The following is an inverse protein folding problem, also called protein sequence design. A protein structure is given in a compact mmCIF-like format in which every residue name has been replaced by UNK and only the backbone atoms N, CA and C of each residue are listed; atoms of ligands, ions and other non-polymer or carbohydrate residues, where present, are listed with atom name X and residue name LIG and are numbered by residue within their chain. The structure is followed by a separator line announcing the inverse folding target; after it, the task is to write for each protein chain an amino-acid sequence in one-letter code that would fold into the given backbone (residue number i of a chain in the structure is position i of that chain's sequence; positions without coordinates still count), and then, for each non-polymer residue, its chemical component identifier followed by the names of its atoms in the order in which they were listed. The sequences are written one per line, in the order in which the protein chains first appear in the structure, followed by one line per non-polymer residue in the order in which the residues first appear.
data_IF_490929866403
#
_entry.id   IF_490929866403
#
_cell.length_a   1.000
_cell.length_b   1.000
_cell.length_c   1.000
_cell.angle_alpha   90.00
_cell.angle_beta   90.00
_cell.angle_gamma   90.00
#
_symmetry.space_group_name_H-M   'P 1'
#
loop_
_entity.id
_entity.type
_entity.pdbx_description
1 polymer ?
#
# COMPACT_ATOMS: atom_id res chain seq x y z
N UNK A 1 -17.92 -0.46 22.97
CA UNK A 1 -17.38 -1.28 21.72
C UNK A 1 -15.88 -1.28 21.51
N UNK A 2 -15.20 -3.02 21.05
CA UNK A 2 -13.82 -2.57 21.37
C UNK A 2 -13.47 -2.57 19.70
N UNK A 3 -12.32 -1.94 19.59
CA UNK A 3 -11.83 -1.75 18.27
C UNK A 3 -11.81 -3.27 17.16
N UNK A 4 -11.53 -4.62 18.18
CA UNK A 4 -12.06 -5.53 17.42
C UNK A 4 -13.35 -5.82 16.66
N UNK A 5 -14.48 -5.18 17.32
CA UNK A 5 -16.14 -5.55 17.41
C UNK A 5 -15.96 -4.36 15.97
N UNK A 6 -15.14 -3.43 16.50
CA UNK A 6 -15.54 -2.46 15.06
C UNK A 6 -15.03 -2.52 14.23
N UNK A 7 -13.82 -3.48 13.50
CA UNK A 7 -13.14 -4.23 12.48
C UNK A 7 -14.31 -5.12 11.84
N UNK A 8 -15.22 -5.52 12.84
CA UNK A 8 -16.38 -6.86 12.14
C UNK A 8 -17.40 -6.07 11.83
N UNK A 9 -17.75 -4.82 12.29
CA UNK A 9 -19.30 -4.32 12.58
C UNK A 9 -19.10 -2.96 11.35
N UNK A 10 -18.10 -2.69 11.44
CA UNK A 10 -17.76 -1.22 10.63
C UNK A 10 -17.11 -0.77 9.78
N UNK A 11 -16.12 0.58 9.45
CA UNK A 11 -15.64 0.07 8.62
C UNK A 11 -14.43 -1.10 7.81
N UNK A 12 -14.14 -1.03 6.94
CA UNK A 12 -13.29 -2.01 6.49
C UNK A 12 -11.45 -2.05 7.14
N UNK A 13 -10.89 -2.63 7.61
CA UNK A 13 -9.77 -2.50 8.00
C UNK A 13 -8.43 -1.75 7.05
N UNK A 14 -8.04 -0.94 7.19
CA UNK A 14 -7.05 -0.27 6.52
C UNK A 14 -6.14 -1.08 5.95
N UNK A 15 -6.22 -1.45 5.10
CA UNK A 15 -4.75 -2.33 4.71
C UNK A 15 -3.78 -1.55 3.71
N UNK A 16 -3.92 -0.22 4.16
CA UNK A 16 -2.70 0.85 2.79
C UNK A 16 -1.34 0.88 3.88
N UNK A 17 -0.01 0.64 3.42
CA UNK A 17 1.21 0.93 4.00
C UNK A 17 1.37 2.47 4.97
N UNK A 18 1.38 3.26 4.00
CA UNK A 18 0.79 4.96 4.20
C UNK A 18 0.31 5.06 5.49
N UNK A 19 -1.00 4.36 5.92
CA UNK A 19 -1.87 4.46 7.17
C UNK A 19 -1.00 4.05 8.46
N UNK A 20 -0.32 2.88 8.83
CA UNK A 20 0.45 2.19 9.58
C UNK A 20 1.93 3.12 9.36
N UNK A 21 2.51 3.57 8.81
CA UNK A 21 3.68 4.44 8.61
C UNK A 21 3.32 5.67 9.01
N UNK A 22 2.52 5.97 8.95
CA UNK A 22 2.09 7.77 8.46
C UNK A 22 1.23 7.79 9.71
N UNK A 23 0.37 7.05 10.37
CA UNK A 23 -0.95 7.31 11.63
C UNK A 23 -0.66 6.25 12.44
N UNK A 24 -0.36 4.69 12.40
CA UNK A 24 -0.21 3.79 13.31
C UNK A 24 1.01 4.24 14.24
N UNK A 25 2.36 3.98 13.29
CA UNK A 25 3.83 4.20 13.78
C UNK A 25 3.99 5.47 15.03
N UNK A 26 3.73 6.58 14.33
CA UNK A 26 3.95 8.02 14.91
C UNK A 26 2.66 7.70 16.16
N UNK A 27 1.92 7.44 16.33
CA UNK A 27 0.83 7.25 17.19
C UNK A 27 1.46 6.05 18.42
N UNK A 28 2.83 5.30 18.31
CA UNK A 28 2.98 4.54 18.99
C UNK A 28 4.53 5.57 19.29
N UNK A 29 5.68 5.92 18.56
CA UNK A 29 6.79 6.25 18.73
C UNK A 29 7.36 7.48 19.61
N UNK A 30 5.87 8.43 19.34
CA UNK A 30 6.30 9.82 19.55
C UNK A 30 5.17 10.58 20.35
N UNK A 31 4.93 8.68 20.95
CA UNK A 31 3.81 9.26 22.43
C UNK A 31 4.53 10.01 23.98
N UNK A 32 3.60 10.74 24.14
CA UNK A 32 3.94 12.01 25.51
C UNK A 32 5.27 12.47 25.10
N UNK A 33 5.19 13.33 23.59
CA UNK A 33 6.31 14.19 22.83
C UNK A 33 7.06 13.44 22.76
N UNK A 34 7.07 12.14 22.34
CA UNK A 34 8.63 11.27 22.17
C UNK A 34 9.75 11.11 23.35
N UNK A 35 8.65 11.47 24.64
CA UNK A 35 9.50 10.82 25.89
C UNK A 35 9.89 9.43 25.62
N UNK A 36 9.49 8.34 25.16
CA UNK A 36 10.12 6.79 25.09
C UNK A 36 10.43 6.61 23.55
N UNK A 37 10.87 7.75 22.69
CA UNK A 37 11.63 7.57 21.73
C UNK A 37 12.94 6.46 21.25
N UNK A 38 13.62 6.60 22.55
CA UNK A 38 14.74 5.52 22.98
C UNK A 38 14.72 4.16 22.48
N UNK A 39 13.71 3.85 22.70
CA UNK A 39 13.01 2.29 22.92
C UNK A 39 13.28 1.86 21.03
N UNK A 40 12.46 2.67 20.08
CA UNK A 40 13.04 2.43 18.61
C UNK A 40 14.50 2.55 18.39
N UNK A 41 14.87 3.83 18.54
CA UNK A 41 16.56 3.63 18.01
C UNK A 41 17.20 2.47 18.72
N UNK A 42 16.92 1.75 20.39
CA UNK A 42 17.57 0.44 20.84
C UNK A 42 16.90 -0.35 19.82
N UNK A 43 15.90 -0.70 19.49
CA UNK A 43 15.56 -1.64 18.47
C UNK A 43 16.10 -1.81 17.40
N UNK A 44 16.32 -0.51 16.90
CA UNK A 44 17.56 -0.28 15.45
C UNK A 44 19.45 -0.35 16.01
N UNK A 45 18.64 -0.39 16.72
CA UNK A 45 20.81 -1.11 17.12
C UNK A 45 21.55 0.56 17.40
N UNK A 46 21.08 1.43 17.77
CA UNK A 46 21.65 2.88 17.81
C UNK A 46 21.78 3.11 19.68
N UNK A 47 21.34 1.95 20.16
CA UNK A 47 21.20 2.13 21.39
C UNK A 47 20.49 3.43 21.69
N UNK A 48 19.90 4.30 23.31
CA UNK A 48 19.25 4.83 23.56
C UNK A 48 19.49 6.48 23.25
N UNK A 49 18.60 6.49 22.72
CA UNK A 49 18.79 8.49 21.88
C UNK A 49 18.02 8.88 22.91
N UNK A 50 18.24 10.02 23.63
CA UNK A 50 17.56 11.39 24.21
C UNK A 50 16.97 11.93 22.63
N UNK A 51 15.77 12.33 22.81
CA UNK A 51 15.31 13.51 22.05
C UNK A 51 14.56 14.74 22.70
N UNK A 52 13.84 15.69 21.76
CA UNK A 52 13.39 16.97 22.71
C UNK A 52 12.63 17.26 21.18
N UNK A 53 11.17 16.74 21.30
CA UNK A 53 10.10 17.10 20.12
C UNK A 53 9.30 18.50 20.73
N UNK A 54 10.22 19.38 21.47
CA UNK A 54 9.21 20.56 21.68
C UNK A 54 9.60 21.91 20.59
N UNK A 55 8.57 22.65 20.78
CA UNK A 55 8.71 23.62 19.48
C UNK A 55 9.99 24.51 19.27
N UNK A 56 10.56 24.75 20.65
CA UNK A 56 11.36 25.45 20.93
C UNK A 56 12.74 24.72 20.93
N UNK A 57 12.75 23.56 21.42
CA UNK A 57 14.04 22.97 21.95
C UNK A 57 14.18 21.72 21.11
N UNK A 58 13.07 21.73 19.79
CA UNK A 58 12.97 20.32 19.08
C UNK A 58 14.68 19.95 18.76
N UNK A 59 14.86 19.13 18.79
CA UNK A 59 16.47 18.00 17.88
C UNK A 59 15.74 17.00 17.22
N UNK A 60 14.82 16.75 16.81
CA UNK A 60 14.16 15.52 16.23
C UNK A 60 13.63 16.04 14.84
N UNK A 61 13.56 15.65 13.46
CA UNK A 61 12.91 15.19 12.40
C UNK A 61 12.46 14.43 12.35
N UNK A 62 11.34 13.70 12.56
CA UNK A 62 10.25 12.36 12.05
C UNK A 62 9.40 12.70 11.22
N UNK A 63 9.72 12.11 9.52
CA UNK A 63 9.36 12.26 8.39
C UNK A 63 8.90 11.05 8.19
N UNK A 64 7.49 10.78 7.44
CA UNK A 64 6.79 9.76 7.43
C UNK A 64 6.53 9.56 5.94
N UNK A 65 6.33 8.90 4.64
CA UNK A 65 6.32 8.81 3.63
C UNK A 65 6.82 9.98 3.26
N UNK A 66 7.94 10.43 3.76
CA UNK A 66 8.97 11.27 2.89
C UNK A 66 9.61 11.57 1.69
N UNK A 67 9.14 12.15 0.85
CA UNK A 67 9.99 12.50 -0.76
C UNK A 67 10.94 14.00 -0.23
N UNK A 68 11.76 12.94 -0.37
CA UNK A 68 13.46 13.71 -0.14
C UNK A 68 13.57 14.90 -1.34
N UNK A 69 13.32 14.44 -2.85
CA UNK A 69 13.71 15.06 -3.89
C UNK A 69 12.68 15.84 -3.85
N UNK A 70 11.33 15.35 -3.24
CA UNK A 70 10.14 16.78 -3.72
C UNK A 70 10.50 17.58 -2.85
N UNK A 71 10.70 17.40 -1.55
CA UNK A 71 11.53 18.03 -0.55
C UNK A 71 12.41 19.26 -0.92
N UNK A 72 13.01 18.77 -1.85
CA UNK A 72 14.54 20.30 -2.49
C UNK A 72 13.90 21.33 -3.20
N UNK A 73 13.07 22.00 -2.43
CA UNK A 73 12.64 23.42 -2.81
C UNK A 73 13.02 24.54 -2.40
N UNK A 74 13.61 24.95 -4.10
CA UNK A 74 14.61 26.55 -3.91
C UNK A 74 16.04 26.53 -3.43
N UNK A 75 16.66 27.81 -3.76
CA UNK A 75 18.19 27.89 -3.93
C UNK A 75 18.82 27.21 -2.73
N UNK A 76 18.17 27.76 -1.63
CA UNK A 76 18.50 27.08 -0.38
C UNK A 76 18.78 25.65 0.21
N UNK A 77 17.92 25.19 -0.41
CA UNK A 77 17.84 24.17 -0.03
C UNK A 77 18.75 22.85 -1.14
N UNK A 78 18.77 23.34 -2.29
CA UNK A 78 19.77 23.04 -3.53
C UNK A 78 21.20 23.38 -2.79
N UNK A 79 21.39 24.04 -2.25
CA UNK A 79 22.54 24.93 -1.69
C UNK A 79 23.13 24.04 -0.72
N UNK A 80 22.38 23.59 0.44
CA UNK A 80 22.29 22.96 1.95
C UNK A 80 22.53 21.19 1.22
N UNK A 81 21.92 20.60 0.04
CA UNK A 81 22.21 19.32 -0.84
C UNK A 81 22.56 19.50 -1.53
N UNK A 82 23.70 19.68 -2.10
CA UNK A 82 24.20 19.61 -3.73
C UNK A 82 24.03 18.04 -3.96
N UNK A 83 23.98 18.20 -5.16
CA UNK A 83 23.96 16.72 -6.16
C UNK A 83 23.42 15.66 -5.37
N UNK A 84 22.36 16.20 -4.60
CA UNK A 84 20.89 15.58 -4.31
C UNK A 84 20.72 14.10 -5.17
N UNK A 85 20.78 12.67 -4.22
CA UNK A 85 20.17 11.40 -5.46
C UNK A 85 18.76 12.03 -6.48
N UNK A 86 18.33 11.73 -7.56
CA UNK A 86 17.55 11.93 -8.08
C UNK A 86 16.27 10.81 -7.91
N UNK A 87 16.95 9.70 -7.39
CA UNK A 87 15.73 8.36 -7.02
C UNK A 87 14.54 8.90 -6.43
N UNK A 88 13.80 8.40 -6.64
CA UNK A 88 12.00 8.64 -5.39
C UNK A 88 12.08 7.70 -4.83
N UNK A 89 13.01 6.99 -4.36
CA UNK A 89 13.24 5.75 -3.45
C UNK A 89 14.04 6.33 -2.47
N UNK A 90 12.87 6.50 -1.44
CA UNK A 90 13.12 6.99 -0.13
C UNK A 90 12.50 5.96 0.70
N UNK A 91 13.56 5.88 1.74
CA UNK A 91 12.82 5.04 3.10
C UNK A 91 11.35 5.69 3.47
N UNK A 92 10.77 4.86 3.94
CA UNK A 92 8.89 5.06 4.24
C UNK A 92 9.11 5.83 5.32
N UNK A 93 10.32 6.04 6.19
CA UNK A 93 10.33 6.59 7.63
C UNK A 93 11.81 7.12 7.77
N UNK A 94 11.83 8.46 7.63
CA UNK A 94 13.06 8.82 7.75
C UNK A 94 13.40 9.75 9.41
N UNK A 95 14.13 9.82 9.97
CA UNK A 95 14.53 10.27 11.20
C UNK A 95 15.78 11.00 11.35
N UNK A 96 16.27 12.32 12.19
CA UNK A 96 17.18 12.93 12.08
C UNK A 96 17.03 13.11 13.47
N UNK A 97 17.94 12.96 14.26
CA UNK A 97 18.29 13.22 15.91
C UNK A 97 20.00 14.02 15.66
N UNK A 98 19.06 16.02 16.07
CA UNK A 98 20.62 16.83 16.10
C UNK A 98 21.24 16.82 17.76
N UNK A 99 21.59 15.90 18.23
CA UNK A 99 22.11 15.99 19.42
C UNK A 99 23.45 16.09 19.50
N UNK A 100 23.65 15.85 20.86
CA UNK A 100 25.14 15.66 21.09
C UNK A 100 25.93 14.53 20.32
N UNK A 101 25.35 13.35 20.42
CA UNK A 101 25.06 12.52 19.41
C UNK A 101 24.51 12.63 18.53
N UNK A 102 24.87 12.97 16.95
CA UNK A 102 23.63 12.96 15.80
C UNK A 102 23.73 11.19 15.57
N UNK A 103 22.20 11.31 14.90
CA UNK A 103 21.52 10.25 14.83
C UNK A 103 20.87 10.32 12.99
N UNK A 104 20.64 9.06 12.41
CA UNK A 104 20.10 8.89 11.43
C UNK A 104 19.39 7.59 11.12
N UNK A 105 18.37 7.65 11.26
CA UNK A 105 17.59 6.26 11.67
C UNK A 105 16.61 6.19 9.85
N UNK A 106 16.83 5.35 9.41
CA UNK A 106 16.25 5.19 8.14
C UNK A 106 14.92 3.89 7.81
N UNK A 107 13.93 4.15 7.82
CA UNK A 107 13.00 2.40 8.17
C UNK A 107 12.49 2.36 6.78
N UNK A 108 12.31 1.51 6.11
CA UNK A 108 11.46 0.45 4.94
C UNK A 108 10.80 -0.33 5.51
N UNK A 109 8.76 0.14 5.64
CA UNK A 109 8.24 -0.65 6.25
C UNK A 109 7.07 -1.28 5.65
N UNK A 110 7.19 -2.56 5.59
CA UNK A 110 5.59 -3.39 5.13
C UNK A 110 5.10 -3.63 6.01
N UNK A 111 3.74 -3.47 5.59
CA UNK A 111 2.64 -4.31 6.99
C UNK A 111 2.21 -5.29 5.81
N UNK A 112 1.36 -4.91 4.59
CA UNK A 112 0.53 -6.20 4.22
C UNK A 112 1.16 -6.04 2.65
N UNK A 113 1.94 -5.36 2.04
CA UNK A 113 2.64 -5.70 0.66
C UNK A 113 3.71 -7.07 1.02
N UNK A 114 3.73 -7.95 0.07
CA UNK A 114 4.42 -9.46 0.14
C UNK A 114 5.43 -9.25 -0.93
N UNK A 115 6.38 -8.27 -0.80
CA UNK A 115 7.43 -8.66 -1.91
C UNK A 115 7.92 -9.38 -1.67
N UNK A 116 8.86 -10.32 -2.63
CA UNK A 116 9.99 -11.55 -2.66
C UNK A 116 10.81 -10.84 -2.14
N UNK A 117 11.83 -11.59 -1.27
CA UNK A 117 13.61 -11.73 -0.90
C UNK A 117 14.15 -10.52 -1.60
N UNK A 118 14.29 -10.71 -2.86
CA UNK A 118 15.07 -10.19 -3.90
C UNK A 118 14.33 -8.62 -4.14
N UNK A 119 12.74 -8.52 -4.54
CA UNK A 119 12.54 -7.42 -4.64
C UNK A 119 12.62 -6.21 -3.43
N UNK A 120 12.85 -6.73 -2.36
CA UNK A 120 12.72 -5.68 -1.36
C UNK A 120 14.35 -5.60 -0.95
N UNK A 121 15.52 -6.52 -1.19
CA UNK A 121 16.58 -6.04 -0.98
C UNK A 121 17.36 -5.33 -2.15
N UNK A 122 16.64 -5.35 -3.08
CA UNK A 122 16.95 -4.64 -4.48
C UNK A 122 16.61 -2.81 -3.82
N UNK A 123 15.11 -2.87 -2.90
CA UNK A 123 14.43 -1.12 -3.03
C UNK A 123 15.60 -1.03 -1.65
N UNK A 124 15.94 -1.68 -0.82
CA UNK A 124 16.85 -1.58 0.19
C UNK A 124 18.48 -0.80 0.22
N UNK A 125 18.72 -1.85 -1.09
CA UNK A 125 20.10 -1.28 -1.71
C UNK A 125 19.75 0.12 -2.06
N UNK A 126 18.81 0.16 -3.61
CA UNK A 126 18.49 1.64 -4.10
C UNK A 126 18.63 2.49 -3.03
N UNK A 127 17.42 2.44 -1.78
CA UNK A 127 17.62 3.83 -0.69
C UNK A 127 18.76 3.67 0.19
N UNK A 128 19.54 2.88 -0.15
CA UNK A 128 21.13 3.09 0.75
C UNK A 128 21.91 3.89 0.50
N UNK A 129 21.89 4.17 -0.91
CA UNK A 129 22.26 5.43 -1.73
C UNK A 129 21.63 7.01 -0.76
N UNK A 130 20.59 6.94 -0.87
CA UNK A 130 20.09 8.62 -0.59
C UNK A 130 20.61 8.57 1.04
N UNK A 131 20.31 7.20 1.67
CA UNK A 131 20.48 7.15 3.31
C UNK A 131 22.07 7.48 3.69
N UNK A 132 23.03 7.08 3.04
CA UNK A 132 24.56 7.25 2.60
C UNK A 132 24.51 8.97 2.25
N UNK A 133 24.06 9.41 1.48
CA UNK A 133 24.50 10.66 0.87
C UNK A 133 23.60 12.15 2.39
N UNK A 134 22.32 11.28 2.69
CA UNK A 134 22.14 12.47 4.11
C UNK A 134 22.90 11.92 5.49
N UNK A 135 23.77 11.14 5.66
CA UNK A 135 24.64 10.75 6.53
C UNK A 135 25.81 11.72 6.62
N UNK A 136 26.62 11.98 4.69
CA UNK A 136 27.33 12.79 4.39
C UNK A 136 26.86 14.30 4.93
N UNK A 137 25.89 14.74 4.12
CA UNK A 137 25.29 16.11 4.37
C UNK A 137 25.29 16.82 5.74
N UNK A 138 24.31 15.62 6.49
CA UNK A 138 24.24 16.20 8.11
C UNK A 138 25.47 15.82 9.31
N UNK A 139 26.56 15.15 8.43
CA UNK A 139 27.56 15.07 9.29
C UNK A 139 27.35 13.96 10.42
N UNK A 140 26.49 12.66 9.85
CA UNK A 140 26.74 11.85 11.22
C UNK A 140 27.33 10.66 10.89
N UNK A 141 27.98 10.26 12.30
CA UNK A 141 28.99 9.36 12.00
C UNK A 141 28.48 7.14 11.35
N UNK A 142 28.65 6.74 11.20
CA UNK A 142 28.66 5.41 10.36
C UNK A 142 28.07 4.56 11.51
N UNK A 143 28.30 4.84 12.63
CA UNK A 143 27.88 4.27 13.73
C UNK A 143 26.57 4.63 14.45
N UNK A 144 26.33 5.35 13.81
CA UNK A 144 24.70 6.71 14.16
C UNK A 144 24.13 6.45 13.37
N UNK A 145 24.24 5.54 12.49
CA UNK A 145 23.36 4.98 11.27
C UNK A 145 22.96 4.17 11.22
N UNK A 146 21.18 3.86 11.12
CA UNK A 146 20.88 2.45 10.91
C UNK A 146 19.75 2.62 9.65
N UNK A 147 19.74 1.58 8.70
CA UNK A 147 18.90 1.55 8.08
C UNK A 147 18.37 0.19 8.21
N UNK A 148 16.86 0.26 8.47
CA UNK A 148 16.32 -0.94 8.92
C UNK A 148 15.24 -1.59 8.37
N UNK A 149 14.39 -2.40 7.87
CA UNK A 149 13.27 -3.43 7.81
C UNK A 149 12.28 -3.55 8.63
N UNK A 150 11.14 -2.83 8.68
CA UNK A 150 10.14 -2.82 9.69
C UNK A 150 8.81 -3.80 9.38
N UNK A 151 8.87 -5.58 9.36
CA UNK A 151 8.33 -6.11 8.21
C UNK A 151 7.45 -6.99 9.66
N UNK A 152 5.74 -7.49 9.40
CA UNK A 152 5.30 -8.81 10.40
C UNK A 152 6.33 -9.51 10.03
N UNK A 153 5.93 -10.62 11.55
CA UNK A 153 6.94 -11.63 11.65
C UNK A 153 6.95 -12.86 10.21
N UNK A 154 5.59 -12.99 10.04
CA UNK A 154 5.45 -13.77 8.91
C UNK A 154 6.15 -13.61 7.65
N UNK A 155 6.20 -12.10 7.47
CA UNK A 155 6.95 -11.98 5.66
C UNK A 155 8.59 -11.60 6.43
N UNK A 156 9.12 -11.59 7.56
CA UNK A 156 10.48 -11.64 8.04
C UNK A 156 10.70 -12.52 8.19
N UNK A 157 10.28 -13.60 8.58
CA UNK A 157 10.65 -15.28 7.96
C UNK A 157 10.82 -15.74 7.30
N UNK A 158 9.97 -15.17 5.94
CA UNK A 158 9.28 -15.57 4.93
C UNK A 158 10.43 -15.18 3.87
N UNK A 159 11.04 -13.94 3.56
CA UNK A 159 12.18 -13.37 3.23
C UNK A 159 13.30 -13.90 4.04
N UNK A 160 13.69 -13.84 5.41
CA UNK A 160 14.59 -14.38 5.49
C UNK A 160 15.80 -13.38 5.54
N UNK A 161 17.29 -13.91 5.86
CA UNK A 161 17.89 -12.73 5.95
C UNK A 161 18.10 -11.15 4.97
N UNK A 162 18.01 -10.47 5.64
CA UNK A 162 18.44 -9.36 4.42
C UNK A 162 19.76 -8.42 5.10
N UNK A 163 20.46 -7.36 4.15
CA UNK A 163 21.83 -6.93 4.02
C UNK A 163 21.26 -5.67 5.41
N UNK A 164 20.38 -5.30 5.82
CA UNK A 164 19.80 -4.82 7.25
C UNK A 164 19.22 -5.45 8.08
N UNK A 165 19.11 -4.81 9.31
CA UNK A 165 18.32 -5.11 10.01
C UNK A 165 17.47 -4.98 9.97
N UNK A 166 16.59 -6.28 10.15
CA UNK A 166 15.08 -6.15 10.91
C UNK A 166 14.66 -5.83 12.09
N UNK A 167 13.65 -5.50 12.22
CA UNK A 167 12.74 -5.02 13.09
C UNK A 167 10.89 -5.61 13.03
N UNK A 168 10.39 -6.50 13.88
CA UNK A 168 9.09 -6.76 13.34
C UNK A 168 8.26 -5.78 13.85
N UNK A 169 7.03 -5.56 13.56
CA UNK A 169 5.74 -4.88 14.36
C UNK A 169 5.34 -5.34 15.32
N UNK A 170 5.41 -6.49 15.69
CA UNK A 170 5.37 -7.45 16.31
C UNK A 170 6.08 -7.22 18.01
N UNK A 171 7.43 -6.90 17.76
CA UNK A 171 8.20 -6.65 18.87
C UNK A 171 8.19 -5.29 18.86
N UNK A 172 7.75 -4.13 18.34
CA UNK A 172 7.19 -2.61 17.97
C UNK A 172 6.22 -2.60 18.76
N UNK A 173 5.14 -3.43 18.71
CA UNK A 173 3.77 -3.44 19.53
C UNK A 173 4.34 -3.71 20.98
N UNK A 174 5.24 -5.12 21.23
CA UNK A 174 5.27 -5.75 22.29
C UNK A 174 6.28 -4.07 23.40
N UNK A 175 7.05 -3.39 22.20
CA UNK A 175 8.01 -2.42 23.54
C UNK A 175 7.48 -1.28 23.58
N UNK A 176 5.96 -0.95 22.91
CA UNK A 176 5.32 0.45 22.92
C UNK A 176 3.74 0.52 23.25
N UNK A 177 3.68 -1.30 23.54
CA UNK A 177 1.94 -1.50 24.04
C UNK A 177 1.58 -0.95 25.62
N UNK A 178 2.28 -0.22 26.18
CA UNK A 178 2.19 0.11 27.95
C UNK A 178 2.50 2.21 27.98
N UNK A 179 2.85 2.44 26.91
CA UNK A 179 3.32 3.96 26.71
C UNK A 179 2.58 5.13 25.28
N UNK A 180 2.26 3.90 24.08
CA UNK A 180 1.89 3.75 22.75
C UNK A 180 0.09 4.68 23.15
N UNK A 181 -0.38 5.39 22.30
CA UNK A 181 -1.93 6.08 22.35
C UNK A 181 -2.46 4.33 22.46
N UNK A 182 -3.42 4.68 23.18
CA UNK A 182 -4.13 3.05 23.30
C UNK A 182 -4.98 2.54 22.70
N UNK A 183 -5.71 3.46 21.70
CA UNK A 183 -6.58 2.94 20.47
C UNK A 183 -5.62 2.77 19.35
N UNK A 184 -4.48 2.87 19.26
CA UNK A 184 -3.44 3.06 18.22
C UNK A 184 -3.00 1.58 18.45
N UNK A 185 -2.35 1.56 20.00
CA UNK A 185 -1.90 -0.34 20.39
C UNK A 185 -2.76 -0.87 19.76
N UNK A 186 -4.05 -1.02 20.25
CA UNK A 186 -5.21 -1.85 19.85
C UNK A 186 -5.61 -2.15 18.59
N UNK A 187 -5.29 -0.82 17.36
CA UNK A 187 -5.09 -0.95 15.76
C UNK A 187 -4.16 -1.78 15.65
N UNK A 188 -3.03 -1.77 16.16
CA UNK A 188 -1.54 -3.03 15.41
C UNK A 188 -2.15 -4.07 15.91
N UNK A 189 -2.62 -4.34 17.21
CA UNK A 189 -2.52 -5.29 17.56
C UNK A 189 -3.32 -6.73 16.95
N UNK A 190 -4.86 -5.71 16.46
CA UNK A 190 -5.72 -6.63 16.11
C UNK A 190 -5.47 -6.77 14.96
N UNK A 191 -4.67 -5.21 13.96
CA UNK A 191 -4.23 -5.63 12.60
C UNK A 191 -2.93 -7.08 12.59
N UNK A 192 -2.09 -7.18 13.52
CA UNK A 192 -1.40 -8.44 13.28
C UNK A 192 -1.94 -9.84 13.86
N UNK A 193 -3.29 -9.86 14.61
CA UNK A 193 -3.78 -10.63 14.96
C UNK A 193 -4.96 -11.03 13.77
N UNK A 194 -5.24 -10.51 13.30
CA UNK A 194 -5.84 -10.50 11.55
C UNK A 194 -5.05 -10.45 10.48
N UNK A 195 -3.32 -10.33 10.57
CA UNK A 195 -3.04 -10.75 9.94
C UNK A 195 -2.84 -11.31 8.16
N UNK A 196 -2.86 -12.45 8.72
CA UNK A 196 -3.67 -13.74 7.62
C UNK A 196 -4.77 -13.38 7.00
N UNK A 197 -5.79 -13.01 7.56
CA UNK A 197 -7.09 -12.89 6.96
C UNK A 197 -7.04 -11.68 6.14
N UNK A 198 -6.54 -10.70 6.42
CA UNK A 198 -6.21 -8.82 5.29
C UNK A 198 -5.15 -9.86 4.69
N UNK A 199 -4.14 -10.37 4.18
CA UNK A 199 -3.27 -10.40 3.50
C UNK A 199 -4.18 -11.66 1.98
N UNK A 200 -4.94 -12.60 3.08
CA UNK A 200 -6.04 -13.04 1.62
C UNK A 200 -6.29 -11.93 0.49
N UNK A 201 -5.50 -11.75 -0.27
CA UNK A 201 -6.01 -11.01 -1.84
C UNK A 201 -7.30 -12.07 -1.92
N UNK A 202 -8.85 -11.37 -2.13
CA UNK A 202 -10.11 -12.15 -2.41
C UNK A 202 -9.61 -12.34 -4.04
N UNK A 203 -9.55 -13.88 -4.17
CA UNK A 203 -9.12 -14.52 -5.17
C UNK A 203 -9.89 -13.85 -6.42
N UNK A 204 -9.27 -12.72 -6.91
CA UNK A 204 -9.75 -12.11 -8.63
C UNK A 204 -8.35 -12.96 -8.97
N UNK A 205 -8.42 -13.85 -9.53
CA UNK A 205 -7.85 -14.60 -10.46
C UNK A 205 -8.55 -14.09 -11.69
N UNK A 206 -7.75 -12.98 -12.73
CA UNK A 206 -8.28 -12.45 -13.59
C UNK A 206 -8.92 -13.62 -14.57
N UNK A 207 -10.24 -13.50 -15.13
CA UNK A 207 -10.50 -15.03 -15.61
C UNK A 207 -10.72 -15.96 -15.21
N UNK A 208 -10.74 -16.21 -13.94
CA UNK A 208 -11.40 -17.28 -13.29
C UNK A 208 -12.65 -17.97 -13.00
N UNK A 209 -13.81 -16.49 -13.65
CA UNK A 209 -15.23 -17.00 -14.03
C UNK A 209 -14.86 -16.93 -15.93
N UNK A 210 -14.58 -16.89 -16.02
CA UNK A 210 -14.41 -16.75 -17.89
C UNK A 210 -14.40 -18.17 -18.42
N UNK A 211 -15.15 -18.89 -18.51
CA UNK A 211 -15.43 -20.08 -19.53
C UNK A 211 -15.19 -19.98 -20.64
N UNK A 212 -15.43 -18.90 -21.20
CA UNK A 212 -15.15 -18.62 -22.37
C UNK A 212 -14.54 -17.48 -22.94
N UNK A 213 -14.89 -17.29 -24.32
CA UNK A 213 -14.54 -15.37 -24.54
C UNK A 213 -14.82 -15.83 -25.95
N UNK A 214 -16.17 -14.66 -26.36
CA UNK A 214 -16.73 -14.38 -27.35
C UNK A 214 -16.72 -12.64 -27.82
N UNK A 215 -16.95 -12.16 -29.28
CA UNK A 215 -16.57 -11.28 -29.55
C UNK A 215 -18.13 -10.69 -29.16
N UNK A 216 -18.90 -9.52 -28.90
CA UNK A 216 -19.94 -8.90 -29.17
C UNK A 216 -21.20 -9.30 -30.08
N UNK A 217 -20.27 -9.28 -30.73
CA UNK A 217 -21.44 -9.90 -32.10
C UNK A 217 -21.73 -11.67 -32.27
N UNK A 218 -20.80 -12.04 -31.77
CA UNK A 218 -20.65 -13.82 -31.87
C UNK A 218 -22.29 -13.70 -30.61
N UNK A 219 -22.02 -12.77 -29.43
CA UNK A 219 -22.62 -12.98 -28.28
C UNK A 219 -24.15 -12.07 -29.01
N UNK A 220 -24.50 -11.23 -29.31
CA UNK A 220 -25.41 -10.97 -30.00
C UNK A 220 -26.39 -11.85 -30.99
N UNK A 221 -25.67 -12.39 -31.82
CA UNK A 221 -26.26 -13.58 -32.80
C UNK A 221 -26.51 -15.12 -32.14
N UNK A 222 -26.22 -15.08 -31.37
CA UNK A 222 -26.11 -16.44 -30.04
C UNK A 222 -27.15 -15.93 -29.56
N UNK A 223 -27.74 -14.83 -28.99
CA UNK A 223 -28.66 -14.38 -27.81
C UNK A 223 -29.71 -15.02 -28.99
N UNK A 224 -29.48 -14.10 -29.87
CA UNK A 224 -30.93 -13.84 -30.86
C UNK A 224 -31.37 -15.05 -31.27
N UNK A 225 -30.54 -15.90 -31.55
CA UNK A 225 -30.95 -18.05 -32.06
C UNK A 225 -31.01 -18.21 -31.25
N UNK A 226 -31.48 -18.07 -29.80
CA UNK A 226 -31.45 -18.72 -28.42
C UNK A 226 -30.89 -19.37 -28.36
N UNK A 227 -29.59 -19.85 -28.78
CA UNK A 227 -28.09 -20.95 -28.49
C UNK A 227 -27.30 -20.98 -27.84
N UNK A 228 -27.59 -19.75 -26.38
CA UNK A 228 -26.36 -18.96 -25.82
C UNK A 228 -26.04 -19.61 -24.87
N UNK A 229 -24.95 -20.05 -24.62
CA UNK A 229 -24.46 -21.49 -23.50
C UNK A 229 -24.03 -20.45 -22.42
N UNK A 230 -24.08 -19.42 -22.62
CA UNK A 230 -23.19 -18.38 -21.02
C UNK A 230 -23.89 -17.05 -21.37
N UNK A 231 -24.65 -17.21 -20.12
CA UNK A 231 -25.92 -15.75 -20.10
C UNK A 231 -25.35 -14.60 -19.49
N UNK A 232 -24.00 -15.08 -18.88
CA UNK A 232 -23.08 -14.01 -18.67
C UNK A 232 -21.94 -13.33 -19.02
N UNK A 233 -21.77 -12.31 -19.35
CA UNK A 233 -21.03 -11.34 -19.59
C UNK A 233 -20.10 -10.56 -18.66
N UNK A 234 -18.49 -10.61 -18.66
CA UNK A 234 -17.46 -9.93 -18.43
C UNK A 234 -16.82 -8.67 -18.83
N UNK A 235 -16.98 -7.66 -18.04
CA UNK A 235 -16.06 -6.36 -18.79
C UNK A 235 -15.72 -5.26 -18.16
N UNK A 236 -14.99 -4.98 -17.78
CA UNK A 236 -14.42 -3.65 -16.58
C UNK A 236 -15.49 -2.78 -15.91
N UNK A 237 -15.83 -2.67 -15.13
CA UNK A 237 -16.81 -2.10 -14.26
C UNK A 237 -18.13 -2.01 -15.20
N UNK A 238 -18.64 -3.18 -15.38
CA UNK A 238 -19.39 -3.92 -15.82
C UNK A 238 -20.44 -3.15 -16.80
N UNK A 239 -21.72 -3.10 -16.61
CA UNK A 239 -22.59 -2.84 -17.26
C UNK A 239 -22.60 -1.09 -17.67
N UNK A 240 -22.63 -0.59 -16.14
CA UNK A 240 -22.23 0.98 -16.28
C UNK A 240 -20.86 1.64 -16.73
N UNK A 241 -20.02 0.94 -16.58
CA UNK A 241 -18.39 0.62 -17.30
C UNK A 241 -18.01 1.66 -17.80
N UNK A 242 -17.03 2.61 -18.36
CA UNK A 242 -16.48 4.02 -19.00
C UNK A 242 -15.81 2.85 -20.92
N UNK A 243 -15.42 1.54 -20.35
CA UNK A 243 -15.17 0.87 -21.20
C UNK A 243 -15.73 0.18 -21.87
N UNK A 244 -17.12 -0.20 -21.81
CA UNK A 244 -18.14 -0.97 -22.10
C UNK A 244 -18.82 0.06 -23.24
N UNK A 245 -18.95 1.40 -22.45
CA UNK A 245 -19.50 2.85 -23.11
C UNK A 245 -19.09 3.14 -24.56
N UNK A 246 -17.52 3.20 -24.20
CA UNK A 246 -16.37 3.43 -25.38
C UNK A 246 -16.79 2.58 -26.34
N UNK A 247 -17.14 0.97 -26.01
CA UNK A 247 -17.16 -0.07 -26.77
C UNK A 247 -18.02 -0.17 -27.94
N UNK A 248 -19.51 0.55 -27.17
CA UNK A 248 -20.60 0.70 -27.86
C UNK A 248 -20.59 1.45 -28.63
N UNK A 249 -19.82 2.40 -28.20
CA UNK A 249 -20.41 4.01 -29.01
C UNK A 249 -19.62 4.24 -30.19
N UNK A 250 -18.14 3.19 -30.09
CA UNK A 250 -17.28 3.79 -31.24
C UNK A 250 -17.80 1.98 -32.13
N UNK A 251 -18.54 0.86 -31.96
CA UNK A 251 -19.12 0.42 -32.53
C UNK A 251 -18.15 -0.72 -32.16
N UNK A 252 -16.71 -0.49 -31.81
CA UNK A 252 -15.83 -1.80 -31.27
C UNK A 252 -16.64 -2.70 -30.77
N UNK A 253 -17.62 -2.49 -30.08
CA UNK A 253 -18.14 -4.01 -29.22
C UNK A 253 -18.25 -5.15 -30.10
N UNK A 254 -18.10 -5.31 -31.57
CA UNK A 254 -18.63 -6.16 -32.62
C UNK A 254 -17.39 -6.99 -32.60
N UNK A 255 -15.81 -6.65 -32.26
CA UNK A 255 -14.44 -7.62 -32.52
C UNK A 255 -13.98 -7.58 -31.03
N UNK A 256 -14.16 -6.35 -30.13
CA UNK A 256 -13.64 -6.84 -28.74
C UNK A 256 -14.40 -8.32 -28.04
N UNK A 257 -13.37 -8.81 -27.59
CA UNK A 257 -13.98 -10.34 -27.25
C UNK A 257 -13.89 -9.86 -25.45
N UNK A 258 -15.12 -10.56 -25.24
CA UNK A 258 -15.72 -10.27 -23.88
C UNK A 258 -15.21 -11.67 -22.87
N UNK A 259 -15.43 -11.66 -21.75
CA UNK A 259 -15.52 -12.75 -21.14
C UNK A 259 -16.98 -13.35 -20.83
N UNK A 260 -17.05 -14.84 -20.99
CA UNK A 260 -18.55 -15.34 -20.93
C UNK A 260 -18.29 -16.00 -19.61
N UNK A 261 -19.84 -16.61 -19.22
CA UNK A 261 -19.73 -17.42 -18.14
C UNK A 261 -21.04 -17.78 -17.94
N UNK A 262 -21.10 -19.20 -18.20
CA UNK A 262 -22.46 -20.45 -18.18
C UNK A 262 -23.30 -19.48 -16.08
N UNK A 263 -22.24 -19.59 -15.48
CA UNK A 263 -22.96 -19.00 -13.90
C UNK A 263 -23.07 -18.08 -13.68
N UNK A 264 -24.18 -17.91 -13.08
CA UNK A 264 -24.21 -15.97 -12.35
C UNK A 264 -22.99 -15.81 -11.20
N UNK A 265 -22.24 -14.65 -11.83
CA UNK A 265 -21.33 -14.47 -11.47
C UNK A 265 -21.18 -13.28 -10.49
N UNK A 266 -21.41 -13.21 -9.30
CA UNK A 266 -21.91 -11.99 -8.35
C UNK A 266 -20.42 -11.13 -8.25
N UNK A 267 -20.24 -10.35 -8.92
CA UNK A 267 -19.53 -9.83 -8.60
C UNK A 267 -19.78 -8.18 -9.91
N UNK A 268 -19.21 -6.74 -9.58
CA UNK A 268 -19.47 -5.70 -10.41
C UNK A 268 -18.69 -5.46 -11.95
N UNK A 269 -18.24 -6.14 -12.03
CA UNK A 269 -17.58 -6.39 -13.61
C UNK A 269 -18.40 -7.40 -14.26
N UNK A 270 -19.40 -8.25 -13.51
CA UNK A 270 -20.15 -9.48 -14.79
C UNK A 270 -21.66 -8.64 -14.75
N UNK A 271 -22.71 -8.96 -15.51
CA UNK A 271 -23.88 -8.45 -16.05
C UNK A 271 -24.55 -9.70 -16.94
N UNK A 272 -25.81 -9.73 -17.08
CA UNK A 272 -26.34 -10.40 -18.09
C UNK A 272 -26.42 -9.96 -19.68
N UNK A 273 -26.07 -10.66 -20.20
CA UNK A 273 -26.24 -10.66 -21.85
C UNK A 273 -27.43 -10.05 -22.07
N UNK A 274 -28.71 -10.11 -21.83
CA UNK A 274 -29.91 -9.83 -22.25
C UNK A 274 -29.59 -7.86 -22.19
N UNK A 275 -28.84 -7.44 -21.11
CA UNK A 275 -28.71 -6.26 -20.88
C UNK A 275 -27.84 -5.36 -21.46
N UNK A 276 -26.98 -6.42 -22.40
CA UNK A 276 -26.02 -6.03 -23.15
C UNK A 276 -26.55 -5.33 -24.45
N UNK A 277 -27.19 -6.77 -24.31
CA UNK A 277 -28.23 -6.80 -26.32
C UNK A 277 -28.87 -5.55 -26.13
N UNK A 278 -30.14 -5.35 -25.06
CA UNK A 278 -31.18 -4.53 -25.03
C UNK A 278 -30.39 -2.74 -25.61
N UNK A 279 -28.99 -2.86 -24.88
CA UNK A 279 -27.98 -1.51 -25.23
C UNK A 279 -27.30 -1.38 -26.53
N UNK A 280 -26.56 -2.46 -27.33
CA UNK A 280 -26.23 -2.52 -28.63
C UNK A 280 -27.40 -2.55 -29.92
N UNK A 281 -28.08 -2.82 -29.29
CA UNK A 281 -29.96 -3.02 -30.03
C UNK A 281 -31.12 -2.25 -29.34
N UNK A 282 -31.38 -1.19 -29.37
CA UNK A 282 -32.68 -0.72 -28.61
C UNK A 282 -33.58 -1.07 -29.56
N UNK A 283 -34.77 -1.62 -29.01
CA UNK A 283 -35.92 -1.38 -30.35
C UNK A 283 -36.04 -0.71 -30.85
N UNK A 284 -36.81 -0.88 -32.23
CA UNK A 284 -36.93 0.00 -32.76
C UNK A 284 -38.48 0.29 -32.64
N UNK A 285 -38.12 1.84 -32.31
CA UNK A 285 -39.57 2.50 -32.18
C UNK A 285 -40.69 2.00 -33.10
N UNK A 286 -42.05 1.52 -33.41
CA UNK A 286 -42.97 1.55 -33.35
C UNK A 286 -43.28 2.91 -34.56
N UNK A 287 -42.86 3.25 -35.35
CA UNK A 287 -43.35 4.43 -36.55
C UNK A 287 -42.55 5.66 -36.89
N UNK A 288 -42.59 5.55 -38.03
CA UNK A 288 -42.30 6.66 -39.03
C UNK A 288 -42.27 5.87 -40.40
N UNK A 289 -43.87 5.38 -40.71
CA UNK A 289 -44.27 5.18 -42.04
C UNK A 289 -45.09 6.24 -42.23
#
# INVERSE_FOLDING_TARGET
MSIETLADTGLPFNRKERYFTGTVLPMLVCAHDFAHFGRLTELAGLGRVEVDGSPRGANIQFFTEYGFVESLLGEEAERRFPDAPTTRDTPDVLVYVDGPRRVLLAIEAKMYDQPSAADLEEQLRAQAGIVAYLRDKLGVAQENVAHVALLPEGLARRVGGLSVRTITWETLLDVYADVGAPYFVEVLRVALARYPALLAKRDMVFGANAEARWTGEEIVRQYQAGTLTHPWMGRRNGLAGAELREDITSGAWRTVRYECSSKGVDNRNWFAVAEFVARVQPAVAPGSG
#
